data_IF_644298925713
#
_entry.id   IF_644298925713
#
_cell.length_a   1.000
_cell.length_b   1.000
_cell.length_c   1.000
_cell.angle_alpha   90.00
_cell.angle_beta   90.00
_cell.angle_gamma   90.00
#
_symmetry.space_group_name_H-M   'P 1'
#
loop_
_entity.id
_entity.type
_entity.pdbx_description
1 polymer ?
#
# COMPACT_ATOMS: atom_id res chain seq x y z
N UNK A 1 11.92 -24.51 5.57
CA UNK A 1 11.81 -23.35 5.32
C UNK A 1 10.60 -22.33 5.56
N UNK A 2 9.90 -23.26 5.39
CA UNK A 2 7.78 -23.08 5.40
C UNK A 2 7.83 -23.55 7.12
N UNK A 3 8.41 -24.09 7.67
CA UNK A 3 8.39 -24.61 8.91
C UNK A 3 9.01 -23.92 9.97
N UNK A 4 10.16 -23.19 9.51
CA UNK A 4 10.78 -21.92 10.42
C UNK A 4 10.01 -21.20 10.63
N UNK A 5 9.35 -20.41 9.81
CA UNK A 5 8.29 -19.27 9.61
C UNK A 5 7.42 -19.86 10.14
N UNK A 6 6.43 -20.78 10.04
CA UNK A 6 5.46 -21.23 11.26
C UNK A 6 5.86 -21.13 13.11
N UNK A 7 6.83 -21.34 13.25
CA UNK A 7 7.35 -21.27 14.41
C UNK A 7 7.75 -20.25 14.87
N UNK A 8 7.54 -18.93 14.45
CA UNK A 8 7.55 -17.68 14.90
C UNK A 8 6.41 -16.92 15.19
N UNK A 9 5.58 -17.73 15.37
CA UNK A 9 4.60 -17.00 15.84
C UNK A 9 3.16 -16.23 14.79
N UNK A 10 3.29 -16.44 13.69
CA UNK A 10 3.07 -16.08 12.78
C UNK A 10 1.46 -16.46 12.17
N UNK A 11 -0.04 -16.49 11.90
CA UNK A 11 -0.66 -16.97 11.81
C UNK A 11 -1.66 -16.48 10.72
N UNK A 12 -2.02 -17.67 9.90
CA UNK A 12 -3.18 -17.25 8.60
C UNK A 12 -3.73 -15.77 8.68
N UNK A 13 -4.16 -15.82 10.19
CA UNK A 13 -5.38 -14.89 10.32
C UNK A 13 -4.22 -13.80 10.36
N UNK A 14 -3.39 -13.20 11.06
CA UNK A 14 -2.50 -11.79 10.75
C UNK A 14 -2.05 -11.86 9.15
N UNK A 15 -1.43 -13.20 8.35
CA UNK A 15 -1.46 -12.51 6.90
C UNK A 15 -2.56 -11.95 6.31
N UNK A 16 -3.91 -12.74 6.56
CA UNK A 16 -5.17 -12.36 6.17
C UNK A 16 -5.53 -10.60 6.29
N UNK A 17 -5.59 -10.49 7.94
CA UNK A 17 -5.38 -8.90 8.02
C UNK A 17 -4.06 -8.04 7.20
N UNK A 18 -3.42 -8.29 7.63
CA UNK A 18 -2.55 -7.85 6.63
C UNK A 18 -2.34 -7.44 5.20
N UNK A 19 -3.03 -8.82 4.34
CA UNK A 19 -3.17 -8.61 2.97
C UNK A 19 -4.38 -7.69 2.74
N UNK A 20 -5.25 -7.77 3.59
CA UNK A 20 -6.83 -7.57 2.76
C UNK A 20 -6.26 -5.82 3.01
N UNK A 21 -5.55 -5.39 4.41
CA UNK A 21 -5.89 -4.21 4.72
C UNK A 21 -4.70 -3.36 4.64
N UNK A 22 -3.92 -3.30 4.14
CA UNK A 22 -2.66 -2.96 4.21
C UNK A 22 -2.67 -1.49 3.32
N UNK A 23 -3.44 -2.29 2.97
CA UNK A 23 -3.88 -0.62 1.65
C UNK A 23 -5.09 0.62 2.11
N UNK A 24 -5.50 0.39 2.93
CA UNK A 24 -6.77 1.00 3.83
C UNK A 24 -6.45 2.42 3.71
N UNK A 25 -4.87 3.42 3.91
CA UNK A 25 -4.64 4.43 3.48
C UNK A 25 -5.26 4.93 1.96
N UNK A 26 -6.07 4.04 0.94
CA UNK A 26 -6.53 4.34 -0.41
C UNK A 26 -8.10 4.72 0.19
N UNK A 27 -8.57 4.45 1.06
CA UNK A 27 -9.68 4.84 1.17
C UNK A 27 -10.37 5.96 1.17
N UNK A 28 -10.86 6.81 0.37
CA UNK A 28 -11.22 7.89 -0.27
C UNK A 28 -9.83 8.94 -0.16
N UNK A 29 -9.28 8.01 -0.87
CA UNK A 29 -7.79 8.72 -1.75
C UNK A 29 -8.09 9.23 -3.08
N UNK A 30 -8.79 8.72 -3.58
CA UNK A 30 -9.24 9.21 -5.27
C UNK A 30 -10.14 9.85 -5.18
N UNK A 31 -10.72 10.95 -5.94
CA UNK A 31 -11.91 11.87 -6.30
C UNK A 31 -11.89 11.56 -7.74
N UNK A 32 -13.10 11.37 -8.15
CA UNK A 32 -14.03 11.53 -9.04
C UNK A 32 -14.05 13.12 -9.76
N UNK A 33 -13.55 13.38 -11.01
CA UNK A 33 -13.90 15.08 -11.38
C UNK A 33 -13.36 14.63 -13.03
N UNK A 34 -13.19 15.36 -13.70
CA UNK A 34 -12.80 15.75 -15.19
C UNK A 34 -11.87 16.51 -15.65
N UNK A 35 -11.25 15.81 -16.61
CA UNK A 35 -10.37 17.15 -16.96
C UNK A 35 -10.75 17.52 -18.87
N UNK A 36 -9.94 18.97 -18.98
CA UNK A 36 -10.40 19.01 -20.26
C UNK A 36 -9.11 19.04 -21.02
N UNK A 37 -9.88 17.88 -21.91
CA UNK A 37 -8.82 17.46 -23.09
C UNK A 37 -9.02 17.25 -24.63
N UNK A 38 -7.97 17.95 -25.51
CA UNK A 38 -8.12 18.76 -26.99
C UNK A 38 -8.16 17.33 -27.59
N UNK A 39 -9.53 17.49 -28.27
CA UNK A 39 -9.79 16.57 -29.50
C UNK A 39 -9.14 17.20 -30.53
N UNK A 40 -8.14 16.52 -31.22
CA UNK A 40 -7.41 16.77 -32.12
C UNK A 40 -7.37 16.47 -33.70
N UNK A 41 -8.94 15.66 -33.75
CA UNK A 41 -9.54 15.89 -34.78
C UNK A 41 -10.60 16.82 -35.14
N UNK A 42 -11.43 17.56 -33.94
CA UNK A 42 -12.27 18.38 -33.97
C UNK A 42 -11.46 19.76 -33.59
N UNK A 43 -10.19 19.67 -32.69
CA UNK A 43 -9.70 21.23 -32.07
C UNK A 43 -10.45 21.54 -31.25
N UNK A 44 -11.74 20.71 -30.70
CA UNK A 44 -12.52 21.29 -29.29
C UNK A 44 -11.49 20.48 -28.54
N UNK A 45 -12.27 21.23 -27.42
CA UNK A 45 -11.69 20.83 -25.85
C UNK A 45 -13.02 20.18 -25.61
N UNK A 46 -12.86 18.75 -25.17
CA UNK A 46 -13.86 18.23 -24.40
C UNK A 46 -13.05 17.92 -22.88
N UNK A 47 -14.51 17.46 -21.91
CA UNK A 47 -14.57 17.05 -20.77
C UNK A 47 -14.24 15.27 -20.96
N UNK A 48 -13.49 14.45 -20.37
CA UNK A 48 -13.19 13.51 -20.03
C UNK A 48 -13.14 12.81 -18.64
N UNK A 49 -13.97 11.95 -18.30
CA UNK A 49 -13.78 11.77 -16.57
C UNK A 49 -12.31 11.25 -16.06
N UNK A 50 -11.94 11.93 -14.84
CA UNK A 50 -10.66 11.66 -14.65
C UNK A 50 -11.16 11.70 -12.80
N UNK A 51 -9.38 10.76 -12.50
CA UNK A 51 -9.89 10.85 -11.09
C UNK A 51 -8.27 11.20 -10.17
N UNK A 52 -8.07 12.80 -9.23
CA UNK A 52 -7.57 12.88 -8.76
C UNK A 52 -7.70 12.44 -7.44
N UNK A 53 -5.86 13.09 -6.93
CA UNK A 53 -5.72 12.45 -5.74
C UNK A 53 -6.03 13.37 -4.88
N UNK A 54 -6.63 13.45 -3.49
CA UNK A 54 -6.94 13.68 -2.68
C UNK A 54 -6.71 13.59 -1.33
N UNK A 55 -6.00 13.82 -0.99
CA UNK A 55 -5.19 13.18 0.71
C UNK A 55 -5.91 14.62 1.64
N UNK A 56 -6.96 13.87 2.15
CA UNK A 56 -7.24 14.75 3.45
C UNK A 56 -6.26 14.32 4.55
N UNK A 57 -6.20 13.32 5.01
CA UNK A 57 -4.89 12.77 5.75
C UNK A 57 -3.48 13.00 5.46
N UNK A 58 -2.99 13.69 5.47
CA UNK A 58 -1.43 13.54 4.83
C UNK A 58 -0.65 12.82 5.81
N UNK A 59 -0.90 11.99 5.91
CA UNK A 59 -0.49 10.87 6.78
C UNK A 59 0.61 9.89 6.25
N UNK A 60 1.35 9.27 5.87
CA UNK A 60 2.31 8.15 5.95
C UNK A 60 1.41 7.26 5.34
N UNK A 61 1.39 6.31 3.93
CA UNK A 61 0.64 5.52 3.66
C UNK A 61 0.72 4.21 4.28
N UNK A 62 1.59 4.10 4.66
CA UNK A 62 1.89 2.73 5.77
C UNK A 62 1.09 2.96 7.46
N UNK A 63 1.55 4.46 7.63
CA UNK A 63 1.19 4.54 8.86
C UNK A 63 -0.50 5.20 9.17
N UNK A 64 -0.96 5.61 7.90
CA UNK A 64 -2.44 5.78 7.72
C UNK A 64 -3.29 4.49 7.89
N UNK A 65 -2.86 3.35 6.85
CA UNK A 65 -3.45 2.19 7.23
C UNK A 65 -3.39 1.77 8.45
N UNK A 66 -2.64 1.95 9.40
CA UNK A 66 -2.56 1.29 10.63
C UNK A 66 -3.10 2.35 11.46
N UNK A 67 -3.42 3.45 11.60
CA UNK A 67 -4.00 4.40 12.42
C UNK A 67 -5.89 3.99 11.49
N UNK A 68 -6.02 3.58 10.47
CA UNK A 68 -7.72 3.73 10.34
C UNK A 68 -8.02 2.28 10.46
N UNK A 69 -7.14 1.45 10.65
CA UNK A 69 -7.13 0.16 11.36
C UNK A 69 -7.54 -0.19 12.64
N UNK A 70 -7.13 0.73 13.29
CA UNK A 70 -6.58 0.65 14.83
C UNK A 70 -7.96 1.48 15.53
N UNK A 71 -8.71 1.87 14.74
CA UNK A 71 -10.16 3.01 14.99
C UNK A 71 -11.27 1.02 14.89
N UNK A 72 -10.87 0.30 14.83
CA UNK A 72 -12.17 -0.69 14.27
C UNK A 72 -11.71 -2.00 14.83
N UNK A 73 -10.06 -2.38 14.97
CA UNK A 73 -9.81 -3.51 15.41
C UNK A 73 -8.59 -2.61 15.89
N UNK A 74 -8.16 -4.25 17.29
CA UNK A 74 -6.69 -3.88 17.42
C UNK A 74 -5.66 -5.01 17.02
N UNK A 75 -4.46 -4.22 16.02
CA UNK A 75 -3.66 -4.99 15.74
C UNK A 75 -2.74 -5.46 16.55
N UNK A 76 -2.00 -6.90 16.18
CA UNK A 76 -1.03 -7.05 17.06
C UNK A 76 0.76 -6.59 16.46
N UNK A 77 1.07 -6.12 17.15
CA UNK A 77 2.69 -5.36 16.90
C UNK A 77 2.78 -5.91 15.52
N UNK A 78 2.99 -6.96 15.49
CA UNK A 78 3.37 -7.66 13.79
C UNK A 78 3.08 -7.45 12.88
N UNK A 79 1.74 -7.36 12.88
CA UNK A 79 0.54 -7.19 12.15
C UNK A 79 0.61 -5.45 11.61
N UNK A 80 1.05 -4.61 12.51
CA UNK A 80 1.19 -2.84 12.88
C UNK A 80 2.52 -3.05 12.18
N UNK A 81 3.39 -3.18 12.33
CA UNK A 81 5.40 -3.18 11.63
C UNK A 81 5.00 -3.69 10.15
N UNK A 82 4.01 -4.74 10.44
CA UNK A 82 4.05 -5.43 8.49
C UNK A 82 3.39 -4.20 7.95
N UNK A 83 1.93 -3.96 8.24
CA UNK A 83 1.51 -2.50 7.63
C UNK A 83 2.51 -1.54 7.43
N UNK A 84 2.48 -1.05 8.23
CA UNK A 84 3.87 0.53 8.12
C UNK A 84 4.70 0.35 7.35
N UNK A 85 5.42 -0.90 7.14
CA UNK A 85 6.33 -0.41 6.35
C UNK A 85 6.09 -1.49 4.85
N UNK A 86 4.77 -1.77 4.58
CA UNK A 86 4.34 -2.41 3.81
C UNK A 86 4.92 -1.92 1.89
N UNK A 87 4.90 -0.85 2.21
CA UNK A 87 6.26 -0.13 0.70
C UNK A 87 7.93 -0.13 0.91
N UNK A 88 8.17 -0.75 2.01
CA UNK A 88 9.33 -0.69 1.78
C UNK A 88 10.08 0.15 1.47
N UNK A 89 11.21 0.17 0.61
CA UNK A 89 12.09 0.85 -0.18
C UNK A 89 11.80 2.56 -0.23
N UNK A 90 10.21 2.17 -1.01
CA UNK A 90 9.28 3.34 -1.45
C UNK A 90 8.75 4.01 -0.52
N UNK A 91 8.82 3.87 1.20
CA UNK A 91 8.35 4.55 1.90
C UNK A 91 8.83 5.72 2.43
N UNK A 92 7.95 7.07 1.86
CA UNK A 92 8.80 8.23 2.35
C UNK A 92 10.05 8.84 3.34
N UNK A 93 10.35 7.69 4.18
CA UNK A 93 11.11 8.07 5.61
C UNK A 93 12.17 6.72 5.56
N UNK A 94 11.98 5.38 5.26
CA UNK A 94 12.89 4.96 4.35
C UNK A 94 13.83 5.70 3.19
N UNK A 95 13.06 6.33 2.33
CA UNK A 95 13.98 7.58 1.39
C UNK A 95 14.36 8.48 1.73
N UNK A 96 13.99 9.17 2.88
CA UNK A 96 14.93 10.15 3.55
C UNK A 96 15.56 9.24 4.58
N UNK A 97 16.22 8.12 4.63
CA UNK A 97 17.18 7.66 5.44
C UNK A 97 16.94 7.31 6.78
N UNK A 98 15.65 7.23 7.28
CA UNK A 98 15.24 6.40 8.26
C UNK A 98 15.89 5.17 8.39
N UNK A 99 16.58 4.20 9.20
CA UNK A 99 17.02 2.83 9.69
C UNK A 99 15.84 1.85 10.16
N UNK A 100 14.54 2.67 10.64
CA UNK A 100 14.25 1.54 11.63
C UNK A 100 12.80 1.04 10.65
N UNK A 101 13.01 1.02 9.24
CA UNK A 101 13.00 -0.42 8.69
C UNK A 101 13.58 -1.30 8.34
N UNK A 102 15.11 -1.26 8.38
CA UNK A 102 15.71 -2.51 8.70
C UNK A 102 15.55 -3.38 9.49
N UNK A 103 15.29 -2.70 10.82
CA UNK A 103 15.09 -2.91 12.38
C UNK A 103 13.65 -3.95 12.21
N UNK A 104 12.70 -3.34 11.63
CA UNK A 104 11.42 -4.01 11.34
C UNK A 104 11.68 -5.36 10.53
N UNK A 105 12.35 -5.30 9.80
CA UNK A 105 12.65 -6.49 8.83
C UNK A 105 13.56 -7.42 9.49
N UNK A 106 14.56 -7.16 10.27
CA UNK A 106 14.83 -8.09 11.64
C UNK A 106 14.06 -8.68 12.41
N UNK A 107 13.02 -8.05 12.72
CA UNK A 107 12.67 -8.53 13.73
C UNK A 107 11.32 -9.08 13.60
N UNK A 108 11.08 -8.66 12.59
CA UNK A 108 8.93 -8.99 12.20
C UNK A 108 9.19 -9.61 10.75
N UNK A 109 9.47 -11.07 10.30
CA UNK A 109 9.17 -11.63 9.20
C UNK A 109 8.19 -11.54 8.28
N UNK A 110 7.03 -11.08 8.97
CA UNK A 110 5.77 -10.79 8.19
C UNK A 110 5.75 -9.51 7.57
N UNK A 111 6.89 -8.22 7.99
CA UNK A 111 6.78 -6.91 7.33
C UNK A 111 7.63 -7.66 5.79
N UNK A 112 8.57 -8.35 5.77
CA UNK A 112 9.61 -8.71 4.66
C UNK A 112 8.09 -9.44 3.67
N UNK A 113 7.05 -10.21 3.85
CA UNK A 113 6.56 -11.35 3.38
C UNK A 113 5.70 -10.74 3.15
N UNK A 114 5.15 -9.60 3.46
CA UNK A 114 4.05 -8.56 2.76
C UNK A 114 4.45 -7.74 2.16
N UNK A 115 5.52 -7.47 2.47
CA UNK A 115 5.98 -6.33 1.20
C UNK A 115 6.97 -7.50 -0.38
N UNK A 116 6.91 -8.37 -0.10
CA UNK A 116 7.31 -9.31 -1.27
C UNK A 116 5.86 -9.73 -1.85
N UNK A 117 4.96 -10.16 -1.34
CA UNK A 117 3.59 -10.44 -2.03
C UNK A 117 3.37 -9.28 -2.38
N UNK A 118 3.29 -8.11 -2.11
CA UNK A 118 3.43 -6.67 -2.57
C UNK A 118 3.59 -6.37 -3.75
N UNK A 119 5.21 -6.68 -3.67
CA UNK A 119 5.61 -6.24 -5.30
C UNK A 119 5.38 -7.72 -6.50
N UNK A 120 4.73 -8.93 -5.74
CA UNK A 120 4.59 -10.03 -7.07
C UNK A 120 3.00 -9.67 -7.25
N UNK A 121 1.72 -9.40 -6.48
CA UNK A 121 1.18 -8.66 -7.01
C UNK A 121 1.07 -7.56 -8.08
N UNK A 122 1.47 -6.65 -7.68
CA UNK A 122 1.73 -5.51 -8.44
C UNK A 122 2.62 -5.83 -9.98
N UNK A 123 3.79 -6.42 -9.58
CA UNK A 123 4.69 -6.50 -10.93
C UNK A 123 4.58 -7.92 -11.87
N UNK A 124 3.92 -8.78 -11.33
CA UNK A 124 3.88 -10.42 -11.72
C UNK A 124 2.36 -10.87 -12.09
N UNK A 125 1.27 -10.23 -11.53
CA UNK A 125 0.20 -10.59 -11.65
C UNK A 125 -0.85 -9.61 -11.84
N UNK A 126 -0.61 -8.50 -11.84
CA UNK A 126 -1.68 -7.31 -12.55
C UNK A 126 -1.30 -6.99 -13.96
N UNK A 127 -2.46 -7.07 -14.62
CA UNK A 127 -2.20 -7.01 -16.03
C UNK A 127 -2.19 -5.50 -16.50
N UNK A 128 -1.07 -5.20 -16.54
CA UNK A 128 -1.21 -3.40 -17.00
C UNK A 128 -1.24 -3.21 -18.58
N UNK A 129 -2.70 -2.64 -18.57
CA UNK A 129 -2.83 -2.41 -20.36
C UNK A 129 -1.94 -1.21 -20.79
N UNK A 130 -1.19 -1.51 -22.20
CA UNK A 130 -0.39 -0.11 -22.72
C UNK A 130 -1.13 1.33 -22.92
N UNK A 131 -2.69 0.94 -22.40
CA UNK A 131 -3.39 2.47 -22.66
C UNK A 131 -3.41 2.92 -21.33
N UNK A 132 -2.79 2.28 -20.23
CA UNK A 132 -2.87 3.41 -19.06
C UNK A 132 -1.22 3.92 -19.11
N UNK A 133 -0.88 4.34 -19.89
CA UNK A 133 0.42 4.88 -19.75
C UNK A 133 0.84 5.92 -20.30
#
# INVERSE_FOLDING_TARGET
>A
SEMCIRDRGESEESYAICALLHDLCKANYYKKGTRNVKNDATGQWEKVPSYSVEDLFPYGHGEKSVFLIERFMKLKVEEAVAIRWHMGGFDDAAKGGCFAISEAYDKYPLAVKLHIADLKATYLMEHRTSAVR
#
